data_IF_916881645630
#
_entry.id   IF_916881645630
#
_cell.length_a   1.000
_cell.length_b   1.000
_cell.length_c   1.000
_cell.angle_alpha   90.00
_cell.angle_beta   90.00
_cell.angle_gamma   90.00
#
_symmetry.space_group_name_H-M   'P 1'
#
loop_
_entity.id
_entity.type
_entity.pdbx_description
1 polymer ?
#
# COMPACT_ATOMS: atom_id res chain seq x y z
N UNK A 1 36.45 -8.29 -8.32
CA UNK A 1 34.94 -7.95 -7.33
C UNK A 1 34.21 -8.82 -6.16
N UNK A 2 34.84 -7.96 -4.67
CA UNK A 2 34.50 -9.24 -3.89
C UNK A 2 33.17 -8.70 -3.78
N UNK A 3 32.43 -9.56 -3.59
CA UNK A 3 30.61 -9.57 -3.01
C UNK A 3 31.01 -9.37 -1.73
N UNK A 4 29.97 -8.69 -1.52
CA UNK A 4 29.68 -8.21 -0.26
C UNK A 4 29.37 -9.74 0.83
N UNK A 5 30.05 -10.18 1.55
CA UNK A 5 29.62 -11.51 2.23
C UNK A 5 28.32 -11.22 2.87
N UNK A 6 27.11 -11.84 2.24
CA UNK A 6 25.84 -12.01 2.58
C UNK A 6 25.93 -12.71 3.41
N UNK A 7 25.02 -11.87 4.41
CA UNK A 7 25.02 -12.61 6.26
C UNK A 7 24.10 -13.51 6.02
N UNK A 8 24.48 -14.82 5.83
CA UNK A 8 23.42 -16.17 5.69
C UNK A 8 22.39 -16.43 7.07
N UNK A 9 21.46 -15.86 6.81
CA UNK A 9 20.68 -15.87 8.01
C UNK A 9 19.63 -17.46 8.06
N UNK A 10 20.57 -18.75 7.28
CA UNK A 10 21.11 -19.84 7.91
C UNK A 10 21.42 -20.43 8.96
N UNK A 11 23.04 -19.46 8.72
CA UNK A 11 24.12 -20.01 9.61
C UNK A 11 24.68 -18.72 10.77
N UNK A 12 24.15 -19.10 11.75
CA UNK A 12 24.57 -18.05 13.02
C UNK A 12 23.74 -17.77 13.85
N UNK A 13 23.79 -16.93 14.99
CA UNK A 13 22.86 -16.74 16.33
C UNK A 13 21.47 -16.19 15.52
N UNK A 14 20.60 -16.84 15.70
CA UNK A 14 18.86 -16.44 15.55
C UNK A 14 18.54 -15.43 15.74
N UNK A 15 19.24 -14.88 17.18
CA UNK A 15 18.68 -13.68 17.77
C UNK A 15 19.11 -12.43 17.21
N UNK A 16 20.90 -12.35 16.27
CA UNK A 16 21.05 -11.55 15.49
C UNK A 16 20.30 -11.53 14.04
N UNK A 17 20.34 -12.47 13.81
CA UNK A 17 19.23 -12.23 12.19
C UNK A 17 17.90 -11.34 13.01
N UNK A 18 16.84 -11.96 13.97
CA UNK A 18 16.16 -11.27 14.04
C UNK A 18 16.15 -10.06 14.23
N UNK A 19 17.48 -9.68 15.07
CA UNK A 19 17.38 -7.97 15.44
C UNK A 19 17.59 -7.37 13.69
N UNK A 20 18.00 -7.93 13.00
CA UNK A 20 18.41 -7.36 12.01
C UNK A 20 17.33 -7.29 10.86
N UNK A 21 16.69 -7.81 10.87
CA UNK A 21 15.32 -7.72 9.71
C UNK A 21 14.09 -7.37 11.01
N UNK A 22 14.07 -6.98 12.40
CA UNK A 22 12.81 -6.50 12.83
C UNK A 22 13.38 -5.11 13.17
N UNK A 23 14.59 -4.36 12.98
CA UNK A 23 14.63 -2.98 13.03
C UNK A 23 14.09 -2.45 11.95
N UNK A 24 14.82 -2.65 10.55
CA UNK A 24 13.66 -2.23 9.30
C UNK A 24 12.03 -2.37 9.00
N UNK A 25 11.75 -3.25 9.63
CA UNK A 25 10.12 -3.91 9.30
C UNK A 25 9.92 -2.47 10.65
N UNK A 26 10.22 -2.62 11.64
CA UNK A 26 9.20 -1.55 12.55
C UNK A 26 9.37 -0.28 12.58
N UNK A 27 10.39 0.40 11.69
CA UNK A 27 10.26 1.47 11.25
C UNK A 27 9.92 1.74 9.89
N UNK A 28 9.26 0.63 8.74
CA UNK A 28 8.52 0.73 7.60
C UNK A 28 7.39 1.16 8.53
N UNK A 29 6.67 0.23 9.74
CA UNK A 29 5.34 0.10 10.38
C UNK A 29 5.18 1.84 10.56
N UNK A 30 6.51 2.10 11.37
CA UNK A 30 6.59 3.65 11.71
C UNK A 30 6.66 4.76 11.05
N UNK A 31 7.15 4.89 10.30
CA UNK A 31 6.74 5.39 8.43
C UNK A 31 5.72 5.51 8.48
N UNK A 32 4.85 4.34 8.13
CA UNK A 32 3.13 3.80 7.09
C UNK A 32 2.97 4.37 7.96
N UNK A 33 2.64 4.67 9.02
CA UNK A 33 1.55 5.22 10.40
C UNK A 33 1.47 7.26 10.50
N UNK A 34 3.28 7.26 10.48
CA UNK A 34 3.40 8.64 9.91
C UNK A 34 2.92 9.23 8.92
N UNK A 35 2.88 8.76 8.02
CA UNK A 35 2.67 8.92 6.26
C UNK A 35 0.84 9.32 6.72
N UNK A 36 0.32 7.82 7.00
CA UNK A 36 -1.03 8.29 7.64
C UNK A 36 -1.52 9.77 8.40
N UNK A 37 -0.47 9.59 9.46
CA UNK A 37 -0.96 11.08 10.12
C UNK A 37 -0.87 12.98 9.62
N UNK A 38 0.03 12.28 8.54
CA UNK A 38 0.29 13.93 7.37
C UNK A 38 -0.61 13.84 6.71
N UNK A 39 -1.14 12.70 5.91
CA UNK A 39 -2.24 12.62 5.06
C UNK A 39 -3.38 13.61 5.57
N UNK A 40 -3.56 12.77 6.67
CA UNK A 40 -4.96 13.21 7.52
C UNK A 40 -4.69 14.65 7.82
N UNK A 41 -3.42 14.74 8.28
CA UNK A 41 -3.50 16.11 8.68
C UNK A 41 -3.75 17.70 7.61
N UNK A 42 -3.21 17.68 6.27
CA UNK A 42 -3.00 18.14 5.53
C UNK A 42 -4.28 18.08 4.56
N UNK A 43 -5.50 16.98 4.39
CA UNK A 43 -6.21 16.86 3.95
C UNK A 43 -7.67 17.40 4.64
N UNK A 44 -7.13 17.68 6.56
CA UNK A 44 -7.83 18.45 7.40
C UNK A 44 -7.81 19.83 7.15
N UNK A 45 -6.75 20.57 6.59
CA UNK A 45 -6.82 21.55 6.34
C UNK A 45 -7.57 22.50 5.19
N UNK A 46 -7.82 21.17 4.24
CA UNK A 46 -8.62 21.91 2.80
C UNK A 46 -9.85 23.17 3.38
N UNK A 47 -10.34 23.76 2.72
CA UNK A 47 -11.71 24.78 2.88
C UNK A 47 -12.47 23.73 2.96
N UNK A 48 -12.83 22.43 2.22
CA UNK A 48 -14.11 21.18 2.17
C UNK A 48 -13.58 20.26 3.60
N UNK A 49 -12.79 20.50 4.61
CA UNK A 49 -12.44 19.27 5.14
C UNK A 49 -13.15 18.17 5.64
N UNK A 50 -14.52 18.61 6.30
CA UNK A 50 -15.69 17.89 6.31
C UNK A 50 -15.86 16.14 5.42
N UNK A 51 -15.82 16.78 4.33
CA UNK A 51 -16.22 16.36 2.98
C UNK A 51 -15.12 15.55 2.50
N UNK A 52 -13.99 15.90 2.38
CA UNK A 52 -12.38 15.56 1.75
C UNK A 52 -11.85 14.87 3.22
N UNK A 53 -11.93 14.37 4.38
CA UNK A 53 -11.94 13.46 5.59
C UNK A 53 -12.55 12.41 5.11
N UNK A 54 -13.91 12.16 4.64
CA UNK A 54 -14.62 11.56 4.42
C UNK A 54 -14.70 10.30 3.41
N UNK A 55 -14.32 11.23 2.33
CA UNK A 55 -13.56 10.69 1.19
C UNK A 55 -12.57 9.89 1.17
N UNK A 56 -11.57 10.32 1.99
CA UNK A 56 -9.96 9.66 2.59
C UNK A 56 -10.48 8.59 3.16
N UNK A 57 -11.03 8.67 3.95
CA UNK A 57 -11.35 7.36 5.37
C UNK A 57 -12.48 6.57 4.50
N UNK A 58 -13.26 6.60 3.40
CA UNK A 58 -13.51 5.96 2.95
C UNK A 58 -12.66 5.10 1.74
N UNK A 59 -11.95 5.60 1.24
CA UNK A 59 -11.00 5.19 0.46
C UNK A 59 -10.06 4.34 0.96
N UNK A 60 -9.56 4.81 1.94
CA UNK A 60 -8.76 3.30 3.22
C UNK A 60 -9.69 2.55 3.43
N UNK A 61 -11.06 2.38 3.21
CA UNK A 61 -11.99 1.58 3.45
C UNK A 61 -11.53 -0.01 2.84
N UNK A 62 -11.75 0.80 1.08
CA UNK A 62 -11.65 0.07 -0.16
C UNK A 62 -10.11 -0.52 0.20
N UNK A 63 -8.86 0.43 0.51
CA UNK A 63 -7.71 0.04 -0.11
C UNK A 63 -7.42 -0.77 1.49
N UNK A 64 -7.90 -0.89 2.86
CA UNK A 64 -7.93 -2.11 3.25
C UNK A 64 -7.61 -3.25 2.94
N UNK A 65 -9.07 -3.36 2.00
CA UNK A 65 -9.50 -4.68 1.28
C UNK A 65 -8.80 -5.25 0.54
N UNK A 66 -8.07 -4.03 -0.07
CA UNK A 66 -7.16 -4.61 -1.42
C UNK A 66 -5.57 -5.29 -0.88
N UNK A 67 -5.50 -4.69 -0.01
CA UNK A 67 -3.98 -4.67 0.51
C UNK A 67 -4.08 -6.26 1.46
N UNK A 68 -4.93 -6.58 2.05
CA UNK A 68 -5.69 -8.04 2.34
C UNK A 68 -5.35 -8.82 1.55
N UNK A 69 -6.14 -8.60 0.52
CA UNK A 69 -5.30 -9.68 -0.79
C UNK A 69 -3.82 -9.68 -0.99
N UNK A 70 -3.00 -8.81 -1.38
CA UNK A 70 -1.88 -8.17 -1.26
C UNK A 70 -0.84 -9.04 -0.34
N UNK A 71 -1.83 -8.69 1.04
CA UNK A 71 -0.32 -9.43 2.43
C UNK A 71 -0.85 -10.93 1.81
N UNK A 72 -1.96 -11.54 1.63
CA UNK A 72 -2.24 -12.96 1.30
C UNK A 72 -1.36 -13.34 0.16
N UNK A 73 -1.27 -12.92 -0.84
CA UNK A 73 -0.11 -13.35 -1.96
C UNK A 73 1.29 -13.41 -1.32
N UNK A 74 1.93 -12.49 -0.57
CA UNK A 74 3.00 -11.74 0.07
C UNK A 74 3.63 -13.10 1.15
N UNK A 75 2.70 -12.98 1.58
CA UNK A 75 2.92 -14.54 2.58
C UNK A 75 2.99 -16.11 2.05
N UNK A 76 1.74 -16.07 1.44
CA UNK A 76 2.17 -17.56 0.03
C UNK A 76 3.33 -17.46 -0.47
N UNK A 77 4.00 -16.38 -0.77
CA UNK A 77 5.15 -16.29 -1.67
C UNK A 77 5.85 -16.27 -1.05
N UNK A 78 6.28 -15.72 0.25
CA UNK A 78 7.26 -15.84 1.05
C UNK A 78 7.49 -17.54 1.98
N UNK A 79 6.55 -17.57 2.29
CA UNK A 79 6.40 -19.45 2.51
C UNK A 79 6.85 -20.03 1.85
N UNK A 80 6.46 -20.38 0.06
CA UNK A 80 7.33 -20.85 -0.72
C UNK A 80 8.37 -21.11 -0.75
N UNK A 81 9.12 -19.80 -1.07
CA UNK A 81 10.41 -19.29 -1.33
C UNK A 81 11.01 -19.48 -0.49
N UNK A 82 10.97 -19.33 1.52
CA UNK A 82 11.74 -19.55 2.44
C UNK A 82 11.65 -21.35 2.50
N UNK A 83 10.71 -21.93 1.96
CA UNK A 83 10.56 -23.56 2.12
C UNK A 83 11.63 -24.06 1.14
N UNK A 84 11.79 -23.60 -0.07
CA UNK A 84 12.50 -23.89 -1.25
C UNK A 84 14.14 -23.70 -1.02
N UNK A 85 14.89 -22.31 -0.41
CA UNK A 85 15.91 -22.22 0.11
C UNK A 85 16.06 -22.62 0.91
N UNK A 86 15.68 -23.24 2.05
CA UNK A 86 15.78 -24.03 3.49
C UNK A 86 15.88 -25.89 2.38
N UNK A 87 15.65 -25.93 1.20
CA UNK A 87 15.28 -27.56 0.63
C UNK A 87 16.93 -27.00 0.26
N UNK A 88 17.66 -25.89 0.07
CA UNK A 88 18.91 -25.49 -0.87
C UNK A 88 18.57 -25.67 -2.76
N UNK A 89 17.45 -25.59 -2.71
CA UNK A 89 17.00 -25.47 -4.23
C UNK A 89 16.79 -24.22 -4.39
N UNK A 90 18.03 -23.51 -4.82
CA UNK A 90 17.90 -21.87 -4.78
C UNK A 90 17.28 -21.47 -6.29
N UNK A 91 17.39 -21.80 -6.96
CA UNK A 91 16.97 -21.81 -8.49
C UNK A 91 15.14 -22.13 -8.38
N UNK A 92 15.14 -22.91 -7.99
CA UNK A 92 13.37 -23.42 -7.96
C UNK A 92 13.05 -22.48 -6.99
N UNK A 93 13.51 -22.09 -6.13
CA UNK A 93 13.37 -20.86 -5.06
C UNK A 93 13.11 -19.08 -6.20
N UNK A 94 14.17 -19.04 -6.97
CA UNK A 94 14.30 -17.80 -7.59
C UNK A 94 13.20 -17.74 -8.83
N UNK A 95 12.41 -18.93 -9.49
CA UNK A 95 11.61 -19.27 -10.61
C UNK A 95 9.98 -19.38 -10.07
N UNK A 96 9.57 -19.73 -8.49
CA UNK A 96 8.70 -19.36 -7.90
C UNK A 96 8.58 -18.28 -7.31
N UNK A 97 9.32 -17.34 -6.96
CA UNK A 97 9.25 -15.96 -6.82
C UNK A 97 8.91 -15.14 -7.85
N UNK A 98 9.53 -15.38 -9.16
CA UNK A 98 8.79 -15.11 -10.57
C UNK A 98 7.99 -15.10 -10.64
N UNK A 99 7.56 -16.59 -11.02
CA UNK A 99 5.90 -17.24 -10.87
C UNK A 99 4.93 -16.19 -10.15
N UNK A 100 5.47 -15.63 -8.76
CA UNK A 100 4.77 -15.46 -7.80
C UNK A 100 4.69 -13.78 -8.27
N UNK A 101 5.43 -13.13 -8.90
CA UNK A 101 5.29 -11.31 -9.51
C UNK A 101 4.37 -11.55 -10.35
N UNK A 102 4.57 -12.50 -11.22
CA UNK A 102 3.74 -12.58 -12.57
C UNK A 102 2.06 -12.94 -12.12
N UNK A 103 1.52 -13.31 -11.01
CA UNK A 103 0.66 -13.84 -10.72
C UNK A 103 -0.16 -12.55 -10.02
N UNK A 104 0.98 -11.69 -9.04
CA UNK A 104 0.63 -10.83 -8.35
C UNK A 104 0.64 -9.20 -9.68
N UNK A 105 1.08 -9.23 -10.53
CA UNK A 105 0.78 -8.35 -11.79
C UNK A 105 -0.48 -8.91 -12.14
N UNK A 106 -0.75 -10.14 -12.86
CA UNK A 106 -2.39 -10.58 -13.43
C UNK A 106 -3.60 -9.98 -11.96
N UNK A 107 -3.29 -10.33 -11.02
CA UNK A 107 -4.07 -9.97 -9.65
C UNK A 107 -4.51 -8.38 -10.39
N UNK A 108 -3.56 -7.81 -9.82
CA UNK A 108 -3.42 -6.47 -9.88
C UNK A 108 -3.93 -5.74 -11.08
N UNK A 109 -4.01 -6.15 -12.11
CA UNK A 109 -4.68 -5.64 -13.43
C UNK A 109 -5.82 -6.05 -13.52
N UNK A 110 -6.32 -7.13 -13.07
CA UNK A 110 -7.91 -7.43 -12.78
C UNK A 110 -8.38 -6.19 -11.91
N UNK A 111 -7.81 -6.37 -10.55
CA UNK A 111 -8.15 -5.35 -9.44
C UNK A 111 -8.27 -4.02 -9.68
N UNK A 112 -7.50 -3.20 -10.56
CA UNK A 112 -7.29 -1.67 -11.22
C UNK A 112 -8.59 -1.78 -12.16
N UNK A 113 -8.49 -2.99 -13.13
CA UNK A 113 -9.73 -2.60 -14.02
C UNK A 113 -11.08 -2.34 -13.58
N UNK A 114 -10.89 -3.73 -13.07
CA UNK A 114 -12.50 -3.51 -11.34
C UNK A 114 -12.82 -2.34 -10.75
N UNK A 115 -11.69 -1.96 -10.35
CA UNK A 115 -11.79 -0.69 -9.69
C UNK A 115 -11.96 0.57 -10.53
N UNK A 116 -11.44 0.54 -11.60
CA UNK A 116 -11.77 1.51 -12.41
C UNK A 116 -13.39 1.98 -12.96
N UNK A 117 -13.96 0.33 -13.21
CA UNK A 117 -14.93 0.43 -14.05
C UNK A 117 -16.00 0.22 -12.79
N UNK A 118 -15.63 -0.15 -11.75
CA UNK A 118 -16.94 -0.04 -10.76
C UNK A 118 -16.44 0.61 -9.38
N UNK A 119 -15.43 2.04 -9.82
CA UNK A 119 -15.44 3.10 -8.68
C UNK A 119 -16.34 3.96 -7.98
N UNK A 120 -17.29 3.59 -9.02
CA UNK A 120 -18.65 4.76 -8.09
C UNK A 120 -19.58 3.84 -7.56
N UNK A 121 -19.96 2.37 -7.90
CA UNK A 121 -20.41 1.24 -7.36
C UNK A 121 -19.82 0.71 -5.82
N UNK A 122 -18.44 1.05 -6.08
CA UNK A 122 -17.46 0.79 -4.71
C UNK A 122 -17.83 1.65 -3.78
N UNK A 123 -17.76 2.88 -4.19
CA UNK A 123 -17.87 3.96 -3.26
C UNK A 123 -19.48 3.95 -2.77
N UNK A 124 -20.10 3.77 -3.40
CA UNK A 124 -21.74 4.07 -3.07
C UNK A 124 -21.54 3.04 -2.45
N UNK A 125 -21.32 1.28 -2.08
CA UNK A 125 -21.31 0.26 -0.92
C UNK A 125 -20.52 0.76 0.22
N UNK A 126 -19.57 1.47 -0.26
CA UNK A 126 -18.64 1.63 1.63
C UNK A 126 -19.56 2.44 2.04
N UNK A 127 -20.83 3.59 1.37
CA UNK A 127 -21.21 4.19 2.20
C UNK A 127 -21.22 6.08 2.26
N UNK A 128 -20.48 5.75 1.11
CA UNK A 128 -20.22 7.29 0.33
C UNK A 128 -21.56 8.38 0.03
N UNK A 129 -21.97 9.67 0.62
CA UNK A 129 -22.91 10.08 0.10
C UNK A 129 -22.87 10.81 -1.51
N UNK A 130 -23.88 10.72 -1.88
CA UNK A 130 -23.99 11.21 -3.37
C UNK A 130 -23.12 12.09 -3.68
N UNK A 131 -22.96 13.25 -2.88
CA UNK A 131 -22.66 14.64 -3.16
C UNK A 131 -20.52 14.35 -2.89
N UNK A 132 -20.47 13.22 -2.09
CA UNK A 132 -18.85 13.10 -2.30
C UNK A 132 -18.73 12.09 -3.58
N UNK A 133 -18.89 11.15 -4.13
CA UNK A 133 -18.95 10.37 -5.65
C UNK A 133 -19.34 11.84 -6.21
N UNK A 134 -19.90 12.95 -6.42
CA UNK A 134 -20.15 13.78 -7.62
C UNK A 134 -18.45 14.96 -7.33
N UNK A 135 -18.14 15.09 -6.21
CA UNK A 135 -17.21 16.06 -5.87
C UNK A 135 -15.58 15.08 -6.04
N UNK A 136 -15.19 13.47 -5.97
CA UNK A 136 -14.68 12.43 -6.47
C UNK A 136 -14.31 12.29 -7.68
N UNK A 137 -15.31 12.62 -8.56
CA UNK A 137 -15.53 12.59 -10.15
C UNK A 137 -15.30 13.64 -10.86
N UNK A 138 -16.13 15.16 -10.83
CA UNK A 138 -15.62 16.11 -11.20
C UNK A 138 -14.58 16.80 -11.03
N UNK A 139 -13.28 16.45 -10.01
CA UNK A 139 -12.43 17.45 -9.62
C UNK A 139 -11.25 17.17 -11.31
N UNK A 140 -11.30 18.72 -11.55
CA UNK A 140 -10.45 18.83 -12.05
C UNK A 140 -8.90 19.47 -11.90
N UNK A 141 -8.22 18.49 -11.77
CA UNK A 141 -6.44 18.85 -10.29
C UNK A 141 -6.15 20.00 -11.09
N UNK A 142 -6.05 21.26 -12.07
CA UNK A 142 -5.48 22.13 -12.25
C UNK A 142 -4.86 22.79 -11.08
N UNK A 143 -3.76 23.53 -11.58
CA UNK A 143 -2.82 24.36 -10.42
C UNK A 143 -3.60 25.59 -10.01
N UNK A 144 -4.58 26.19 -10.79
CA UNK A 144 -5.26 27.09 -9.82
C UNK A 144 -6.60 26.75 -8.81
N UNK A 145 -7.01 25.88 -9.32
CA UNK A 145 -8.15 25.13 -8.34
C UNK A 145 -7.64 24.29 -7.13
N UNK A 146 -6.27 23.76 -7.62
CA UNK A 146 -5.75 23.21 -6.19
C UNK A 146 -5.03 24.57 -5.25
N UNK A 147 -4.03 25.35 -5.57
CA UNK A 147 -4.07 26.63 -4.80
C UNK A 147 -5.55 27.21 -4.17
N UNK A 148 -6.54 27.05 -4.46
CA UNK A 148 -7.77 27.66 -4.04
C UNK A 148 -8.39 26.79 -2.77
N UNK A 149 -7.84 25.69 -2.88
CA UNK A 149 -8.45 24.29 -2.05
C UNK A 149 -7.89 24.67 -0.38
N UNK A 150 -7.01 25.62 -0.91
CA UNK A 150 -6.17 25.77 0.51
C UNK A 150 -6.76 27.25 1.44
N UNK A 151 -7.24 27.71 2.37
CA UNK A 151 -7.37 28.71 3.29
C UNK A 151 -6.19 29.98 2.67
N UNK A 152 -6.37 31.38 2.80
CA UNK A 152 -5.24 31.99 2.90
C UNK A 152 -4.31 32.34 3.83
N UNK A 153 -3.42 32.18 3.53
CA UNK A 153 -2.56 32.89 4.40
C UNK A 153 -3.10 34.13 5.34
N UNK A 154 -3.60 33.80 6.84
CA UNK A 154 -3.67 35.36 7.78
C UNK A 154 -2.53 36.06 8.54
N UNK A 155 -2.24 36.65 7.16
CA UNK A 155 -1.10 37.50 7.30
C UNK A 155 -2.05 38.97 8.69
#
# INVERSE_FOLDING_TARGET
MQYAESFDFTKGSITKGILILSIPMVLEMAMESVFALVDLYFVGHLKESNYAIQVVGLTESVFAIIYSIAIGISIATTAIVARRIGEKETRQAAESGVQAIIIAIAINVFISLGGFIFAKEILMLMGASASAVVYGVNIKWDRSEFLSSFPPPKL
#
